data_IF_284180772195
#
_entry.id   IF_284180772195
#
_cell.length_a   1.000
_cell.length_b   1.000
_cell.length_c   1.000
_cell.angle_alpha   90.00
_cell.angle_beta   90.00
_cell.angle_gamma   90.00
#
_symmetry.space_group_name_H-M   'P 1'
#
loop_
_entity.id
_entity.type
_entity.pdbx_description
1 polymer ?
#
# COMPACT_ATOMS: atom_id res chain seq x y z
N UNK A 1 -23.46 -3.53 22.48
CA UNK A 1 -22.34 -3.20 23.64
C UNK A 1 -20.70 -3.79 23.45
N UNK A 2 -20.79 -5.16 23.57
CA UNK A 2 -19.74 -5.98 22.79
C UNK A 2 -18.56 -5.75 21.55
N UNK A 3 -19.70 -5.01 20.70
CA UNK A 3 -19.28 -4.90 18.86
C UNK A 3 -18.55 -3.87 18.74
N UNK A 4 -18.62 -2.73 19.63
CA UNK A 4 -17.83 -1.60 19.38
C UNK A 4 -16.60 -1.61 20.19
N UNK A 5 -16.25 -2.47 20.53
CA UNK A 5 -14.62 -2.77 21.76
C UNK A 5 -13.64 -3.58 20.58
N UNK A 6 -14.48 -3.60 19.49
CA UNK A 6 -13.83 -4.93 18.76
C UNK A 6 -13.18 -4.27 17.53
N UNK A 7 -13.16 -2.28 17.20
CA UNK A 7 -12.69 -1.90 15.90
C UNK A 7 -11.18 -1.60 16.15
N UNK A 8 -10.85 -1.35 16.95
CA UNK A 8 -9.36 -0.97 17.15
C UNK A 8 -8.18 -1.70 16.04
N UNK A 9 -8.81 -3.21 16.00
CA UNK A 9 -7.31 -4.28 16.39
C UNK A 9 -7.21 -4.22 14.80
N UNK A 10 -7.45 -3.65 13.92
CA UNK A 10 -7.31 -4.00 12.66
C UNK A 10 -6.51 -2.81 11.70
N UNK A 11 -5.22 -2.93 11.87
CA UNK A 11 -4.06 -2.30 11.38
C UNK A 11 -4.59 -1.19 10.69
N UNK A 12 -3.80 -0.05 11.24
CA UNK A 12 -3.55 1.31 10.78
C UNK A 12 -2.46 0.66 9.99
N UNK A 13 -2.02 -0.21 9.00
CA UNK A 13 -0.42 -0.36 7.87
C UNK A 13 -1.36 0.68 7.02
N UNK A 14 -0.61 1.91 6.98
CA UNK A 14 -1.10 2.87 5.98
C UNK A 14 0.17 2.01 5.29
N UNK A 15 -0.46 1.31 4.07
CA UNK A 15 -0.49 0.81 2.64
C UNK A 15 -0.10 1.87 1.79
N UNK A 16 1.24 2.46 1.66
CA UNK A 16 1.18 3.45 0.88
C UNK A 16 1.66 2.64 -0.50
N UNK A 17 0.72 1.99 -1.22
CA UNK A 17 1.36 1.26 -2.77
C UNK A 17 0.60 3.05 -3.55
N UNK A 18 1.57 3.36 -3.63
CA UNK A 18 2.15 4.47 -4.79
C UNK A 18 1.58 4.46 -6.37
N UNK A 19 1.71 3.25 -6.36
CA UNK A 19 2.14 2.51 -7.80
C UNK A 19 1.52 1.20 -7.80
N UNK A 20 1.75 0.98 -9.43
CA UNK A 20 1.25 -0.18 -10.26
C UNK A 20 1.97 -0.94 -9.41
N UNK A 21 1.65 -2.52 -9.08
CA UNK A 21 1.75 -3.12 -8.36
C UNK A 21 1.27 -3.84 -7.23
N UNK A 22 1.62 -5.63 -6.62
CA UNK A 22 1.01 -5.47 -5.32
C UNK A 22 0.37 -4.80 -4.71
N UNK A 23 0.04 -5.68 -3.37
CA UNK A 23 -0.10 -5.01 -2.30
C UNK A 23 0.90 -3.84 -1.71
N UNK A 24 2.49 -4.41 -1.50
CA UNK A 24 3.64 -4.34 -1.03
C UNK A 24 4.84 -4.19 -1.97
N UNK A 25 4.37 -4.12 -3.78
CA UNK A 25 5.39 -4.37 -3.94
C UNK A 25 5.07 -3.31 -5.68
N UNK A 26 6.01 -2.45 -6.01
CA UNK A 26 6.12 -1.40 -7.45
C UNK A 26 6.94 -2.78 -8.29
N UNK A 27 6.26 -2.35 -9.40
CA UNK A 27 6.33 -3.03 -10.99
C UNK A 27 7.31 -2.24 -11.52
N UNK A 28 7.17 -0.51 -11.34
CA UNK A 28 7.25 0.49 -11.96
C UNK A 28 9.03 1.00 -11.67
N UNK A 29 9.38 0.06 -11.43
CA UNK A 29 10.93 0.33 -10.84
C UNK A 29 12.22 0.91 -12.12
N UNK A 30 11.84 1.48 -12.88
CA UNK A 30 12.28 2.12 -13.99
C UNK A 30 11.06 3.04 -14.63
N UNK A 31 11.46 3.81 -14.89
CA UNK A 31 10.42 5.15 -16.22
C UNK A 31 10.35 4.74 -17.65
N UNK A 32 10.88 3.32 -18.02
CA UNK A 32 10.53 2.97 -19.07
C UNK A 32 9.60 2.19 -19.60
N UNK A 33 9.12 1.76 -17.52
CA UNK A 33 8.13 1.06 -17.26
C UNK A 33 6.63 2.20 -18.14
N UNK A 34 6.87 2.91 -17.20
CA UNK A 34 5.79 4.49 -17.45
C UNK A 34 5.80 4.68 -18.57
N UNK A 35 6.24 4.58 -19.82
CA UNK A 35 5.78 4.60 -21.26
C UNK A 35 5.45 3.50 -22.09
N UNK A 36 5.43 2.52 -21.11
CA UNK A 36 4.73 1.07 -21.86
C UNK A 36 5.11 0.17 -20.59
N UNK A 37 3.74 -0.41 -19.85
CA UNK A 37 4.12 -1.11 -18.73
C UNK A 37 4.50 -3.14 -18.81
N UNK A 38 4.61 -3.19 -20.44
CA UNK A 38 4.87 -4.56 -20.78
C UNK A 38 6.40 -4.86 -21.19
N UNK A 39 7.01 -4.57 -19.88
CA UNK A 39 8.75 -4.93 -20.00
C UNK A 39 9.01 -6.58 -19.84
N UNK A 40 7.82 -7.36 -19.30
CA UNK A 40 8.78 -8.25 -18.78
C UNK A 40 9.04 -9.72 -19.93
N UNK A 41 9.17 -9.21 -20.51
CA UNK A 41 10.48 -9.87 -22.01
C UNK A 41 11.03 -9.11 -22.80
N UNK A 42 10.97 -7.76 -22.56
CA UNK A 42 11.82 -6.94 -23.22
C UNK A 42 13.43 -7.02 -22.74
N UNK A 43 14.25 -6.93 -23.23
CA UNK A 43 15.75 -7.30 -23.99
C UNK A 43 16.29 -6.16 -23.96
N UNK A 44 16.26 -5.22 -22.62
CA UNK A 44 16.95 -4.16 -22.21
C UNK A 44 17.71 -3.85 -20.75
N UNK A 45 18.28 -2.54 -20.66
CA UNK A 45 19.25 -2.48 -19.68
C UNK A 45 17.83 -2.78 -17.99
N UNK A 46 16.27 -2.17 -18.03
CA UNK A 46 15.57 -2.13 -17.16
C UNK A 46 15.14 -3.19 -16.83
N UNK A 47 15.29 -4.52 -18.15
CA UNK A 47 15.31 -6.42 -17.76
C UNK A 47 16.18 -6.39 -16.48
N UNK A 48 16.99 -5.45 -15.81
CA UNK A 48 17.55 -6.63 -14.71
C UNK A 48 16.31 -6.47 -13.75
N UNK A 49 15.20 -5.71 -13.67
CA UNK A 49 14.07 -5.92 -12.63
C UNK A 49 13.10 -6.84 -13.29
N UNK A 50 12.63 -6.73 -14.58
CA UNK A 50 11.52 -6.66 -15.42
C UNK A 50 11.42 -8.63 -16.18
N UNK A 51 12.89 -8.76 -16.33
CA UNK A 51 13.33 -9.56 -17.31
C UNK A 51 15.09 -10.02 -17.50
N UNK A 52 15.54 -10.64 -15.67
CA UNK A 52 16.52 -10.70 -15.90
C UNK A 52 17.45 -11.62 -16.09
N UNK A 53 17.09 -13.10 -16.71
CA UNK A 53 17.81 -13.41 -17.79
C UNK A 53 17.72 -13.00 -19.14
N UNK A 54 16.84 -12.27 -19.73
CA UNK A 54 16.70 -11.56 -20.60
C UNK A 54 17.85 -10.57 -21.13
N UNK A 55 18.75 -10.27 -19.88
CA UNK A 55 20.45 -9.40 -20.28
C UNK A 55 21.57 -10.23 -20.86
N UNK A 56 21.14 -11.73 -20.33
CA UNK A 56 22.21 -12.65 -21.40
C UNK A 56 22.35 -12.08 -23.08
N UNK A 57 21.47 -11.71 -23.44
CA UNK A 57 21.25 -11.24 -25.55
C UNK A 57 21.53 -9.77 -25.40
N UNK A 58 21.87 -8.60 -24.15
CA UNK A 58 22.80 -7.66 -24.27
C UNK A 58 23.61 -7.64 -25.08
N UNK A 59 24.57 -6.92 -25.68
CA UNK A 59 25.83 -6.94 -26.46
C UNK A 59 26.62 -6.84 -25.02
N UNK A 60 27.92 -7.61 -25.55
CA UNK A 60 28.78 -7.52 -24.48
C UNK A 60 29.66 -6.00 -23.97
N UNK A 61 29.56 -6.17 -22.92
CA UNK A 61 30.31 -4.65 -22.20
C UNK A 61 29.33 -4.62 -21.06
N UNK A 62 29.56 -3.22 -20.71
CA UNK A 62 28.72 -2.43 -19.07
C UNK A 62 27.62 -2.02 -19.65
N UNK A 63 26.29 -2.11 -18.97
CA UNK A 63 25.42 -1.37 -19.20
C UNK A 63 24.38 -0.52 -17.83
N UNK A 64 24.22 0.15 -17.86
CA UNK A 64 23.66 1.00 -16.92
C UNK A 64 22.61 2.01 -17.08
N UNK A 65 21.70 2.30 -16.15
CA UNK A 65 20.12 2.84 -16.30
C UNK A 65 20.44 3.14 -15.33
N UNK A 66 19.88 4.83 -14.93
CA UNK A 66 19.81 5.99 -13.69
C UNK A 66 18.34 6.46 -14.07
N UNK A 67 17.48 5.92 -12.90
CA UNK A 67 15.75 6.32 -13.84
C UNK A 67 15.24 7.26 -12.23
N UNK A 68 14.62 8.17 -12.28
CA UNK A 68 14.15 9.05 -11.47
C UNK A 68 12.57 8.93 -11.70
N UNK A 69 11.55 9.33 -11.05
CA UNK A 69 10.10 8.73 -11.01
C UNK A 69 9.54 10.04 -9.93
N UNK A 70 8.82 10.22 -10.59
CA UNK A 70 7.72 11.30 -9.35
C UNK A 70 6.48 11.02 -9.57
N UNK A 71 5.29 10.44 -8.60
CA UNK A 71 4.44 10.15 -7.79
C UNK A 71 3.40 11.01 -7.04
N UNK A 72 2.10 11.05 -7.57
CA UNK A 72 0.94 12.00 -6.87
C UNK A 72 -0.32 11.32 -6.67
N UNK A 73 -0.55 10.84 -5.34
CA UNK A 73 -2.14 10.10 -5.56
C UNK A 73 -3.01 11.09 -4.16
N UNK A 74 -4.27 10.48 -4.35
CA UNK A 74 -5.58 10.94 -4.00
C UNK A 74 -6.20 9.59 -3.29
N UNK A 75 -6.44 9.73 -2.16
CA UNK A 75 -7.17 8.69 -1.62
C UNK A 75 -8.22 9.11 -1.13
N UNK A 76 -9.53 8.66 -1.92
CA UNK A 76 -10.88 9.28 -1.45
C UNK A 76 -12.18 8.85 -0.81
N UNK A 77 -12.39 9.09 0.17
CA UNK A 77 -13.46 8.09 1.09
C UNK A 77 -15.56 9.09 1.42
N UNK A 78 -15.47 9.04 0.48
CA UNK A 78 -16.90 9.33 1.07
C UNK A 78 -17.45 8.51 1.92
N UNK A 79 -18.34 9.07 3.05
CA UNK A 79 -18.93 8.08 4.09
C UNK A 79 -20.09 8.79 4.33
N UNK A 80 -21.53 7.95 4.42
CA UNK A 80 -22.51 8.07 5.74
C UNK A 80 -22.85 7.29 6.73
N UNK A 81 -22.81 7.85 7.55
CA UNK A 81 -23.27 7.31 9.19
C UNK A 81 -23.90 8.18 9.55
N UNK A 82 -25.08 7.71 10.53
CA UNK A 82 -25.86 8.73 10.98
C UNK A 82 -25.03 9.45 12.61
N UNK A 83 -24.27 8.85 13.19
CA UNK A 83 -23.16 9.38 13.83
C UNK A 83 -22.62 10.57 13.65
N UNK A 84 -22.12 10.98 12.35
CA UNK A 84 -21.37 11.80 11.92
C UNK A 84 -22.34 13.20 12.20
N UNK A 85 -23.86 13.12 12.25
CA UNK A 85 -24.65 14.31 12.49
C UNK A 85 -24.28 15.09 13.40
N UNK A 86 -23.74 13.96 14.81
CA UNK A 86 -23.15 14.97 16.16
C UNK A 86 -22.47 15.76 16.20
N UNK A 87 -21.38 15.44 14.97
CA UNK A 87 -20.37 16.61 14.65
C UNK A 87 -20.82 17.34 13.01
N UNK A 88 -21.31 18.44 13.62
CA UNK A 88 -21.45 18.81 12.39
C UNK A 88 -22.57 19.25 11.34
N UNK A 89 -23.98 18.12 12.14
CA UNK A 89 -25.04 18.18 11.60
C UNK A 89 -25.08 17.31 10.44
N UNK A 90 -24.11 16.53 9.70
CA UNK A 90 -24.41 15.90 8.51
C UNK A 90 -24.03 14.56 8.74
N UNK A 91 -24.68 13.57 7.77
CA UNK A 91 -23.91 12.20 8.30
C UNK A 91 -22.95 11.93 6.80
N UNK A 92 -23.30 12.32 5.44
CA UNK A 92 -22.31 12.64 4.79
C UNK A 92 -21.36 13.36 5.03
N UNK A 93 -20.20 12.51 5.00
CA UNK A 93 -18.94 13.43 5.40
C UNK A 93 -17.37 12.72 3.94
N UNK A 94 -16.57 13.57 3.77
CA UNK A 94 -15.83 13.36 2.53
C UNK A 94 -14.65 13.15 3.41
N UNK A 95 -13.21 12.59 3.35
CA UNK A 95 -12.46 12.33 3.87
C UNK A 95 -10.80 11.92 2.55
N UNK A 96 -9.77 12.59 2.35
CA UNK A 96 -8.71 12.46 1.49
C UNK A 96 -7.82 12.31 2.33
N UNK A 97 -6.70 10.98 1.88
CA UNK A 97 -5.65 11.31 1.76
C UNK A 97 -5.13 11.95 0.56
N UNK A 98 -3.94 12.24 1.10
CA UNK A 98 -3.23 13.26 -0.19
C UNK A 98 -1.63 12.06 -0.28
N UNK A 99 -1.02 11.81 -0.65
CA UNK A 99 0.50 11.03 -0.88
C UNK A 99 1.03 11.85 -2.47
N UNK A 100 2.30 12.08 -1.85
CA UNK A 100 2.88 12.81 -2.56
C UNK A 100 4.58 11.93 -2.42
N UNK A 101 4.81 11.74 -3.62
CA UNK A 101 6.71 10.85 -3.75
C UNK A 101 7.46 11.66 -4.67
N UNK A 102 8.03 12.98 -4.56
CA UNK A 102 8.55 13.34 -5.46
C UNK A 102 10.01 13.13 -6.45
N UNK A 103 10.59 11.96 -5.38
CA UNK A 103 11.79 11.55 -6.04
C UNK A 103 11.56 10.12 -5.58
N UNK A 104 11.84 9.19 -6.29
CA UNK A 104 11.58 7.94 -6.59
C UNK A 104 12.97 7.47 -7.40
N UNK A 105 14.24 7.09 -6.81
CA UNK A 105 15.41 6.58 -7.62
C UNK A 105 15.70 5.33 -7.91
N UNK A 106 16.26 5.02 -9.60
CA UNK A 106 15.78 3.27 -9.32
C UNK A 106 17.60 3.38 -10.00
N UNK A 107 18.61 2.41 -9.95
CA UNK A 107 19.91 2.18 -10.43
C UNK A 107 19.68 0.98 -10.69
N UNK A 108 20.07 0.53 -12.53
CA UNK A 108 20.14 -0.92 -12.84
C UNK A 108 21.67 -0.71 -13.55
N UNK A 109 22.12 -2.00 -12.95
CA UNK A 109 23.57 -2.25 -13.85
C UNK A 109 23.79 -3.82 -14.11
N UNK A 110 24.09 -3.83 -15.36
CA UNK A 110 24.51 -5.02 -15.91
C UNK A 110 25.99 -5.47 -16.34
N UNK A 111 26.81 -6.42 -16.44
CA UNK A 111 28.14 -6.50 -17.37
C UNK A 111 28.18 -7.89 -17.77
N UNK A 112 27.84 -7.71 -19.69
CA UNK A 112 27.72 -9.35 -20.30
C UNK A 112 29.04 -9.24 -20.29
N UNK A 113 29.57 -10.32 -19.24
CA UNK A 113 31.03 -10.52 -19.11
C UNK A 113 31.34 -11.32 -20.51
N UNK A 114 30.83 -12.22 -21.31
CA UNK A 114 31.19 -13.32 -22.36
C UNK A 114 29.59 -13.62 -22.80
N UNK A 115 29.86 -14.48 -24.15
CA UNK A 115 28.87 -15.10 -24.74
C UNK A 115 27.82 -15.97 -23.81
N UNK A 116 28.40 -16.44 -22.51
CA UNK A 116 27.70 -17.41 -21.76
C UNK A 116 26.88 -16.76 -20.46
N UNK A 117 27.93 -15.36 -19.98
CA UNK A 117 27.77 -15.42 -18.42
C UNK A 117 27.48 -13.44 -18.41
N UNK A 118 26.59 -13.03 -17.44
CA UNK A 118 26.52 -12.06 -17.46
C UNK A 118 26.12 -11.96 -15.77
N UNK A 119 26.41 -10.73 -15.12
CA UNK A 119 25.52 -10.34 -13.92
C UNK A 119 24.99 -9.25 -13.83
N UNK A 120 24.45 -9.20 -12.95
CA UNK A 120 23.64 -7.29 -12.86
C UNK A 120 22.95 -7.21 -11.44
N UNK A 121 23.36 -6.15 -10.73
CA UNK A 121 22.88 -5.26 -9.68
C UNK A 121 21.62 -4.13 -9.89
N UNK A 122 20.52 -3.78 -9.19
CA UNK A 122 19.92 -2.74 -8.98
C UNK A 122 19.40 -2.43 -7.49
N UNK A 123 19.43 -1.36 -7.10
CA UNK A 123 18.95 -0.97 -6.51
C UNK A 123 17.55 -0.13 -7.12
N UNK A 124 16.50 0.19 -6.13
CA UNK A 124 15.22 0.70 -6.41
C UNK A 124 14.16 0.51 -5.10
N UNK A 125 13.04 1.80 -5.59
CA UNK A 125 12.25 1.23 -4.25
C UNK A 125 11.08 0.69 -4.68
N UNK A 126 11.36 -1.06 -4.09
CA UNK A 126 10.35 -1.65 -4.50
C UNK A 126 9.26 -1.91 -3.76
N UNK A 127 8.97 -1.19 -2.40
CA UNK A 127 7.53 -1.09 -2.19
C UNK A 127 6.99 0.11 -1.66
N UNK A 128 5.75 0.98 -1.55
CA UNK A 128 5.49 2.11 -0.73
C UNK A 128 6.29 3.47 -1.65
N UNK A 129 6.83 4.27 -0.82
CA UNK A 129 7.98 4.98 -1.79
C UNK A 129 7.75 6.88 -1.51
N UNK A 130 6.53 6.95 -0.66
CA UNK A 130 6.08 8.07 -0.17
C UNK A 130 5.47 8.64 1.14
N UNK A 131 4.84 10.03 1.15
CA UNK A 131 4.56 10.33 2.65
C UNK A 131 2.83 10.34 2.43
N UNK A 132 1.78 9.83 3.07
CA UNK A 132 0.42 9.66 2.58
C UNK A 132 -0.25 10.66 4.25
N UNK A 133 -0.88 12.04 3.68
CA UNK A 133 -1.32 12.97 5.09
C UNK A 133 -2.70 12.72 4.72
N UNK A 134 -3.50 12.57 5.61
CA UNK A 134 -4.97 12.57 6.33
C UNK A 134 -5.11 13.86 6.97
N UNK A 135 -5.16 15.00 6.55
CA UNK A 135 -4.95 16.40 7.39
C UNK A 135 -6.55 16.20 8.05
N UNK A 136 -7.73 15.90 7.65
CA UNK A 136 -8.82 15.86 8.21
C UNK A 136 -9.04 14.42 8.79
N UNK A 137 -8.22 13.88 9.31
CA UNK A 137 -8.03 12.31 9.78
C UNK A 137 -8.77 11.49 9.16
N UNK A 138 -9.57 10.67 9.78
CA UNK A 138 -10.20 9.05 9.05
C UNK A 138 -11.77 8.80 9.90
N UNK A 139 -12.62 8.35 8.88
CA UNK A 139 -13.66 7.58 9.04
C UNK A 139 -13.70 6.84 10.81
N UNK A 140 -13.11 6.28 10.73
CA UNK A 140 -12.37 5.17 12.00
C UNK A 140 -12.58 6.14 13.26
N UNK A 141 -11.64 7.19 13.18
CA UNK A 141 -11.68 8.45 14.21
C UNK A 141 -12.88 8.58 15.03
N UNK A 142 -13.59 9.13 14.05
CA UNK A 142 -14.78 10.01 14.08
C UNK A 142 -15.98 8.97 14.23
N UNK A 143 -15.71 7.48 13.70
CA UNK A 143 -16.60 6.13 14.60
C UNK A 143 -16.65 5.88 16.21
N UNK A 144 -14.57 5.87 15.80
CA UNK A 144 -14.15 5.45 17.33
C UNK A 144 -15.55 6.53 18.57
N UNK A 145 -15.08 7.97 18.45
CA UNK A 145 -15.32 8.97 19.40
C UNK A 145 -16.93 9.54 19.18
N UNK A 146 -17.67 9.27 17.90
CA UNK A 146 -18.80 9.45 18.17
C UNK A 146 -19.73 8.18 18.38
N UNK A 147 -19.21 6.69 18.61
CA UNK A 147 -19.99 5.84 19.04
C UNK A 147 -19.84 5.63 20.44
N UNK A 148 -18.72 6.00 21.42
CA UNK A 148 -18.48 6.18 22.58
C UNK A 148 -19.28 7.18 22.92
N UNK A 149 -19.73 8.60 22.48
CA UNK A 149 -20.48 9.30 23.20
C UNK A 149 -21.92 9.48 22.54
N UNK A 150 -22.12 8.80 21.73
CA UNK A 150 -23.58 8.33 21.45
C UNK A 150 -24.45 7.74 22.13
N UNK A 151 -23.55 6.63 22.90
CA UNK A 151 -23.76 5.65 23.92
C UNK A 151 -23.97 6.17 25.18
N UNK A 152 -23.34 7.52 25.19
CA UNK A 152 -23.68 7.89 26.56
C UNK A 152 -24.35 9.07 26.38
N UNK A 153 -25.13 9.05 25.36
CA UNK A 153 -26.66 10.48 24.77
C UNK A 153 -25.56 11.46 25.12
N UNK A 154 -25.09 11.87 24.33
CA UNK A 154 -24.11 13.03 23.92
C UNK A 154 -25.05 13.91 22.64
N UNK A 155 -25.54 14.63 22.87
CA UNK A 155 -26.44 15.31 21.37
C UNK A 155 -25.30 16.22 20.48
N UNK A 156 -23.81 16.40 21.27
CA UNK A 156 -23.39 16.63 19.98
C UNK A 156 -21.40 16.24 20.60
N UNK A 157 -20.67 16.41 19.36
CA UNK A 157 -19.15 16.07 19.87
C UNK A 157 -18.41 16.96 19.34
N UNK A 158 -16.96 16.78 19.13
CA UNK A 158 -15.93 17.83 18.47
C UNK A 158 -15.03 17.14 18.76
N UNK A 159 -14.15 17.08 17.52
CA UNK A 159 -12.84 16.21 17.83
C UNK A 159 -11.80 17.34 16.94
N UNK A 160 -10.46 16.72 17.18
CA UNK A 160 -9.07 17.47 16.00
C UNK A 160 -8.59 16.20 15.91
N UNK A 161 -8.24 15.90 14.46
CA UNK A 161 -7.60 14.82 14.12
C UNK A 161 -6.99 14.51 12.93
N UNK A 162 -5.85 13.68 12.76
CA UNK A 162 -5.15 13.58 11.61
C UNK A 162 -4.19 12.34 11.66
N UNK A 163 -3.80 12.07 10.60
CA UNK A 163 -2.95 10.93 10.39
C UNK A 163 -1.65 11.12 9.17
N UNK A 164 -0.72 10.55 9.13
CA UNK A 164 0.21 10.98 8.54
C UNK A 164 1.39 9.46 8.23
N UNK A 165 0.93 8.77 7.20
CA UNK A 165 2.19 7.19 7.03
C UNK A 165 2.77 7.87 5.71
N UNK A 166 4.08 6.98 6.41
CA UNK A 166 5.12 7.31 5.74
C UNK A 166 5.87 5.85 5.44
N UNK A 167 5.98 4.78 4.55
CA UNK A 167 6.79 3.70 4.24
C UNK A 167 7.21 4.02 2.28
N UNK A 168 9.01 3.07 3.11
CA UNK A 168 9.66 3.03 1.78
C UNK A 168 10.22 1.62 1.99
N UNK A 169 10.13 1.09 1.21
CA UNK A 169 10.75 -0.36 1.28
C UNK A 169 11.84 -0.43 -0.16
N UNK A 170 12.89 -0.59 0.63
CA UNK A 170 14.18 -0.74 -0.44
C UNK A 170 14.36 -1.91 -1.10
N UNK A 171 14.40 -1.79 -2.10
CA UNK A 171 14.98 -3.36 -2.94
C UNK A 171 16.72 -3.12 -3.12
N UNK A 172 17.71 -3.83 -2.95
CA UNK A 172 19.25 -4.06 -3.45
C UNK A 172 18.96 -5.62 -3.74
N UNK A 173 18.92 -6.05 -5.50
CA UNK A 173 18.85 -7.17 -5.90
C UNK A 173 20.64 -7.22 -6.75
N UNK A 174 20.91 -8.11 -6.43
CA UNK A 174 22.07 -8.67 -7.29
C UNK A 174 21.94 -10.61 -8.12
N UNK A 175 22.42 -10.61 -9.59
CA UNK A 175 22.20 -11.73 -9.35
C UNK A 175 23.21 -12.21 -10.59
N UNK A 176 23.18 -13.56 -11.10
CA UNK A 176 24.05 -13.83 -12.85
C UNK A 176 22.99 -14.73 -13.33
N UNK A 177 23.01 -14.09 -14.58
CA UNK A 177 22.71 -14.91 -16.17
C UNK A 177 23.29 -15.92 -16.30
N UNK A 178 23.17 -17.02 -16.89
CA UNK A 178 23.69 -17.86 -17.82
C UNK A 178 22.84 -18.28 -19.17
N UNK A 179 23.31 -18.27 -20.40
CA UNK A 179 23.24 -18.67 -21.70
C UNK A 179 23.18 -19.96 -22.04
N UNK A 180 21.93 -20.60 -21.62
CA UNK A 180 22.20 -22.38 -21.90
C UNK A 180 22.66 -22.52 -23.49
N UNK A 181 21.75 -22.04 -24.53
CA UNK A 181 22.04 -21.90 -25.82
C UNK A 181 22.00 -20.75 -26.64
N UNK A 182 21.78 -21.05 -27.63
CA UNK A 182 22.09 -19.24 -28.51
C UNK A 182 20.73 -18.46 -28.07
N UNK A 183 19.93 -19.31 -27.90
CA UNK A 183 18.22 -18.32 -27.72
C UNK A 183 17.58 -18.73 -26.06
N UNK A 184 18.35 -19.44 -25.21
CA UNK A 184 17.65 -19.81 -23.59
C UNK A 184 18.48 -19.11 -22.39
N UNK A 185 18.23 -18.87 -21.96
CA UNK A 185 18.74 -18.33 -20.85
C UNK A 185 18.24 -18.77 -19.60
N UNK A 186 18.89 -18.27 -18.27
CA UNK A 186 18.54 -18.66 -16.76
C UNK A 186 18.85 -17.43 -16.15
N UNK A 187 18.35 -17.32 -14.80
CA UNK A 187 19.20 -16.79 -14.07
C UNK A 187 18.72 -16.71 -12.81
N UNK A 188 19.49 -16.37 -11.87
CA UNK A 188 19.80 -16.88 -10.56
C UNK A 188 19.77 -15.58 -9.97
N UNK A 189 19.26 -15.34 -8.74
CA UNK A 189 19.67 -14.15 -7.98
C UNK A 189 18.68 -14.02 -6.76
N UNK A 190 19.32 -12.97 -5.87
CA UNK A 190 18.20 -12.36 -4.46
C UNK A 190 18.57 -10.72 -4.48
N UNK A 191 17.26 -10.66 -4.01
CA UNK A 191 17.32 -9.31 -3.38
C UNK A 191 16.59 -9.35 -1.78
N UNK A 192 17.78 -8.11 -1.19
CA UNK A 192 17.88 -7.62 0.17
C UNK A 192 16.89 -6.59 0.13
N UNK A 193 16.18 -6.84 0.77
CA UNK A 193 15.25 -5.88 0.91
C UNK A 193 15.00 -5.20 2.66
N UNK A 194 15.14 -3.52 2.65
CA UNK A 194 14.77 -2.70 3.98
C UNK A 194 13.78 -2.35 3.65
N UNK A 195 12.88 -2.31 4.87
CA UNK A 195 11.53 -1.68 5.46
C UNK A 195 11.74 -0.94 6.22
N UNK A 196 11.39 0.68 5.80
CA UNK A 196 11.37 1.58 6.57
C UNK A 196 9.79 2.21 6.83
N UNK A 197 9.21 2.33 7.59
CA UNK A 197 7.48 2.79 8.05
C UNK A 197 7.68 3.83 9.31
N UNK A 198 6.52 4.51 8.97
CA UNK A 198 6.67 5.47 10.05
C UNK A 198 5.09 6.25 9.83
N UNK A 199 4.59 6.25 11.04
CA UNK A 199 2.58 6.61 11.30
C UNK A 199 3.14 7.60 12.59
N UNK A 200 2.36 8.78 12.38
CA UNK A 200 2.26 9.95 13.18
C UNK A 200 0.73 10.35 12.81
N UNK A 201 0.20 10.50 13.87
CA UNK A 201 -1.42 10.93 14.20
C UNK A 201 -1.68 11.40 15.56
N UNK A 202 -3.03 12.01 15.75
CA UNK A 202 -3.03 12.30 16.76
C UNK A 202 -4.96 12.51 16.55
N UNK A 203 -5.59 12.01 18.10
CA UNK A 203 -7.22 13.05 18.00
C UNK A 203 -6.91 13.57 19.66
N UNK A 204 -7.54 14.58 19.06
CA UNK A 204 -7.36 16.15 20.20
C UNK A 204 -8.64 16.25 20.66
N UNK A 205 -8.41 17.21 21.06
CA UNK A 205 -10.02 18.24 21.47
C UNK A 205 -11.17 17.62 21.81
N UNK A 206 -10.67 16.49 22.36
CA UNK A 206 -12.42 15.73 22.00
C UNK A 206 -13.40 16.17 23.06
N UNK A 207 -14.41 16.43 22.79
CA UNK A 207 -15.45 17.40 23.19
C UNK A 207 -16.64 16.67 23.48
N UNK A 208 -17.94 16.76 24.21
CA UNK A 208 -18.81 16.47 24.21
C UNK A 208 -19.77 17.18 25.30
N UNK A 209 -21.12 17.64 23.83
CA UNK A 209 -22.34 18.47 24.66
C UNK A 209 -20.92 20.21 25.26
N UNK A 210 -20.06 20.37 24.49
CA UNK A 210 -19.12 21.43 24.87
C UNK A 210 -18.40 21.36 25.88
N UNK A 211 -18.17 20.54 26.32
CA UNK A 211 -17.46 20.09 27.05
C UNK A 211 -16.03 18.91 27.05
N UNK A 212 -15.34 18.88 27.65
CA UNK A 212 -14.21 17.67 27.83
C UNK A 212 -15.02 16.30 27.89
N UNK A 213 -15.05 15.60 26.66
CA UNK A 213 -15.15 14.23 26.99
C UNK A 213 -15.42 13.28 27.86
N UNK A 214 -14.34 13.64 28.24
CA UNK A 214 -14.31 12.23 29.36
C UNK A 214 -14.27 13.24 31.28
N UNK A 215 -14.51 14.23 30.72
CA UNK A 215 -15.37 15.02 32.09
C UNK A 215 -17.07 15.00 31.57
N UNK A 216 -17.43 14.76 30.77
CA UNK A 216 -18.91 14.55 30.18
C UNK A 216 -18.93 13.27 30.51
N UNK A 217 -18.40 12.30 29.81
CA UNK A 217 -18.69 10.73 30.58
C UNK A 217 -18.72 10.19 31.78
N UNK A 218 -17.69 10.98 32.65
CA UNK A 218 -17.68 10.75 34.21
C UNK A 218 -18.95 11.05 35.04
N UNK A 219 -19.32 12.51 34.21
CA UNK A 219 -20.76 13.02 34.87
C UNK A 219 -21.47 11.75 34.41
N UNK A 220 -21.98 11.83 33.16
CA UNK A 220 -23.11 10.44 33.24
C UNK A 220 -22.79 9.13 33.62
N UNK A 221 -22.03 8.94 34.50
CA UNK A 221 -21.66 7.31 34.81
C UNK A 221 -21.44 8.21 36.37
N UNK A 222 -21.55 8.89 36.66
CA UNK A 222 -21.90 9.02 37.84
C UNK A 222 -23.58 9.59 38.61
N UNK A 223 -24.30 9.93 37.72
CA UNK A 223 -25.45 9.77 37.40
C UNK A 223 -26.34 8.04 37.49
N UNK A 224 -25.64 6.89 36.43
CA UNK A 224 -25.88 5.81 36.69
C UNK A 224 -25.79 5.46 37.57
N UNK A 225 -24.25 5.41 38.40
CA UNK A 225 -23.92 4.94 39.71
C UNK A 225 -25.29 5.52 41.10
N UNK A 226 -25.57 6.69 40.89
CA UNK A 226 -26.62 6.79 41.70
C UNK A 226 -28.15 6.05 41.81
N UNK A 227 -28.13 5.76 40.38
CA UNK A 227 -29.05 4.65 40.01
C UNK A 227 -28.73 3.22 40.51
N UNK A 228 -27.57 2.45 40.59
CA UNK A 228 -27.16 1.74 41.10
C UNK A 228 -27.27 1.99 42.50
N UNK A 229 -26.92 2.65 43.38
CA UNK A 229 -26.94 3.02 44.52
C UNK A 229 -28.41 2.63 45.33
N UNK A 230 -29.40 3.26 44.44
CA UNK A 230 -30.67 2.95 45.26
C UNK A 230 -31.12 1.70 44.93
N UNK A 231 -30.76 1.00 43.67
CA UNK A 231 -31.18 -0.36 43.05
C UNK A 231 -30.26 -1.76 44.31
N UNK A 232 -29.27 -1.26 45.38
CA UNK A 232 -29.07 -1.87 45.76
C UNK A 232 -29.38 -2.73 46.92
N UNK A 233 -29.75 -2.44 47.86
CA UNK A 233 -30.55 -3.12 48.82
C UNK A 233 -31.56 -4.48 47.93
N UNK A 234 -32.22 -4.49 46.73
CA UNK A 234 -33.23 -5.21 46.07
C UNK A 234 -32.49 -5.43 44.84
N UNK A 235 -31.19 -5.50 44.58
CA UNK A 235 -30.34 -6.18 43.76
C UNK A 235 -30.40 -7.71 43.48
N UNK A 236 -31.31 -8.46 44.26
CA UNK A 236 -31.31 -10.41 44.19
C UNK A 236 -32.56 -10.29 44.17
N UNK A 237 -33.54 -9.39 44.01
CA UNK A 237 -35.29 -9.52 43.92
C UNK A 237 -35.19 -9.35 42.68
N UNK A 238 -36.41 -10.52 42.43
CA UNK A 238 -36.75 -10.61 41.14
C UNK A 238 -37.66 -9.46 40.46
N UNK A 239 -37.19 -8.96 38.98
CA UNK A 239 -37.20 -7.62 38.42
C UNK A 239 -36.73 -6.91 38.64
N UNK A 240 -35.71 -6.79 39.42
CA UNK A 240 -34.45 -5.68 40.00
C UNK A 240 -33.47 -6.49 39.57
N UNK A 241 -33.35 -7.28 39.33
CA UNK A 241 -31.65 -8.14 39.32
C UNK A 241 -31.24 -7.79 38.14
N UNK A 242 -31.92 -8.07 36.93
CA UNK A 242 -31.89 -7.51 35.81
C UNK A 242 -31.58 -5.92 35.26
N UNK A 243 -32.53 -5.58 35.86
CA UNK A 243 -32.03 -3.42 35.76
C UNK A 243 -31.00 -3.34 36.56
N UNK A 244 -30.32 -3.18 37.64
CA UNK A 244 -28.57 -4.12 38.03
C UNK A 244 -27.54 -3.94 37.16
N UNK A 245 -28.32 -5.29 36.67
CA UNK A 245 -27.20 -5.60 35.98
C UNK A 245 -26.55 -4.71 34.74
N UNK A 246 -27.82 -4.32 34.57
CA UNK A 246 -27.64 -3.72 32.85
C UNK A 246 -27.10 -1.95 33.95
N UNK A 247 -27.45 -1.40 34.52
CA UNK A 247 -27.24 -0.04 35.13
C UNK A 247 -25.48 -0.26 35.58
N UNK A 248 -24.91 -1.51 35.98
CA UNK A 248 -23.88 -2.13 36.09
C UNK A 248 -22.98 -2.24 34.86
N UNK A 249 -23.16 -2.79 34.08
CA UNK A 249 -22.58 -2.91 32.73
C UNK A 249 -22.41 -1.36 32.15
N UNK A 250 -23.52 -0.52 32.19
CA UNK A 250 -23.74 0.82 32.03
C UNK A 250 -22.38 1.71 32.01
N UNK A 251 -22.32 1.41 33.63
CA UNK A 251 -21.57 2.21 34.63
C UNK A 251 -20.02 1.97 33.95
N UNK A 252 -19.69 0.32 34.10
CA UNK A 252 -18.33 -0.21 33.68
C UNK A 252 -18.24 0.52 32.10
N UNK A 253 -18.56 0.27 31.28
CA UNK A 253 -18.84 1.48 29.92
C UNK A 253 -18.21 2.54 30.18
N UNK A 254 -19.31 3.23 30.83
CA UNK A 254 -18.94 4.87 31.27
C UNK A 254 -17.43 5.03 31.61
N UNK A 255 -16.81 3.97 32.65
CA UNK A 255 -15.78 4.52 33.32
C UNK A 255 -14.86 3.95 32.22
N UNK A 256 -15.10 2.98 31.27
CA UNK A 256 -14.00 2.62 30.13
C UNK A 256 -13.91 3.79 29.47
N UNK A 257 -15.12 4.18 28.59
CA UNK A 257 -15.28 5.41 27.70
C UNK A 257 -14.74 6.59 28.31
N UNK A 258 -14.71 6.94 29.46
CA UNK A 258 -14.25 8.21 30.41
C UNK A 258 -12.44 8.06 30.25
N UNK A 259 -11.64 7.10 30.77
CA UNK A 259 -10.44 6.75 30.49
C UNK A 259 -9.92 6.75 29.16
N UNK A 260 -10.66 6.28 28.30
CA UNK A 260 -9.83 6.13 26.92
C UNK A 260 -10.24 7.66 25.87
N UNK A 261 -11.25 8.32 26.37
CA UNK A 261 -11.68 9.85 25.94
C UNK A 261 -11.15 10.83 26.66
N UNK A 262 -10.75 10.63 27.83
CA UNK A 262 -10.47 11.26 28.64
C UNK A 262 -8.40 12.18 28.44
N UNK A 263 -7.72 11.18 27.35
CA UNK A 263 -6.66 12.38 26.99
C UNK A 263 -6.42 12.07 25.85
N UNK A 264 -6.09 12.79 25.24
CA UNK A 264 -5.63 12.88 23.57
C UNK A 264 -5.14 11.46 23.11
N UNK A 265 -5.26 10.76 22.24
CA UNK A 265 -4.50 9.77 21.22
C UNK A 265 -3.47 10.68 20.67
N UNK A 266 -2.49 10.22 20.63
CA UNK A 266 -0.94 10.30 20.14
C UNK A 266 -0.39 9.08 19.82
N UNK A 267 -0.31 8.68 18.02
CA UNK A 267 0.58 7.82 17.63
C UNK A 267 2.01 8.52 17.06
N UNK A 268 2.93 7.63 17.46
CA UNK A 268 4.86 8.10 17.17
C UNK A 268 4.78 6.65 16.91
N UNK A 269 5.22 6.03 15.73
CA UNK A 269 5.58 5.04 15.56
C UNK A 269 6.62 5.13 14.61
N UNK A 270 7.92 4.40 14.47
CA UNK A 270 8.86 4.07 13.13
C UNK A 270 8.52 2.66 13.35
N UNK A 271 9.06 1.37 12.29
CA UNK A 271 9.02 0.77 11.52
C UNK A 271 10.05 0.19 10.80
N UNK A 272 11.29 -0.64 11.23
CA UNK A 272 12.46 -0.73 10.54
C UNK A 272 12.18 -2.69 10.38
N UNK A 273 12.79 -3.26 9.31
CA UNK A 273 12.95 -4.67 8.65
C UNK A 273 13.65 -4.91 7.49
N UNK A 274 14.38 -6.07 7.69
CA UNK A 274 15.01 -6.60 6.71
C UNK A 274 14.25 -8.06 5.96
N UNK A 275 14.46 -7.91 4.96
CA UNK A 275 14.45 -9.81 4.48
C UNK A 275 15.02 -10.06 3.02
N UNK A 276 15.18 -11.30 2.60
CA UNK A 276 15.48 -11.35 1.52
C UNK A 276 14.61 -12.49 0.81
N UNK A 277 14.68 -12.06 -0.77
CA UNK A 277 14.34 -12.39 -1.87
C UNK A 277 14.77 -13.66 -2.73
N UNK A 278 14.58 -14.31 -2.70
CA UNK A 278 15.36 -15.49 -3.69
C UNK A 278 14.48 -15.06 -5.24
N UNK A 279 15.45 -14.57 -6.30
CA UNK A 279 14.50 -14.88 -7.30
C UNK A 279 15.20 -15.87 -8.61
N UNK A 280 14.51 -16.34 -9.35
CA UNK A 280 14.78 -17.16 -10.88
C UNK A 280 13.91 -16.66 -12.29
N UNK A 281 14.53 -16.67 -12.91
CA UNK A 281 14.05 -16.27 -14.12
C UNK A 281 14.77 -17.01 -15.38
N UNK A 282 14.14 -17.23 -16.43
CA UNK A 282 13.93 -17.83 -17.98
C UNK A 282 13.72 -16.82 -19.07
N UNK A 283 14.66 -16.78 -19.90
CA UNK A 283 13.93 -15.94 -21.24
C UNK A 283 14.55 -16.97 -22.27
N UNK A 284 13.56 -16.70 -23.45
CA UNK A 284 13.54 -17.79 -24.59
C UNK A 284 13.12 -16.79 -25.85
N UNK A 285 14.87 -16.38 -26.50
CA UNK A 285 14.89 -15.52 -27.61
C UNK A 285 14.99 -16.40 -29.19
N UNK A 286 14.10 -16.29 -29.56
CA UNK A 286 13.23 -16.94 -30.69
C UNK A 286 13.59 -15.72 -32.02
N UNK A 287 14.07 -15.19 -31.74
CA UNK A 287 14.40 -13.94 -33.07
C UNK A 287 13.15 -12.56 -32.61
N UNK A 288 12.26 -13.17 -33.36
CA UNK A 288 11.16 -11.63 -33.39
C UNK A 288 10.13 -12.04 -32.11
N UNK A 289 9.92 -13.32 -31.70
CA UNK A 289 9.83 -13.69 -30.73
C UNK A 289 10.47 -13.72 -29.45
N UNK A 290 10.10 -13.09 -28.10
CA UNK A 290 10.88 -13.09 -26.99
C UNK A 290 9.96 -13.76 -25.93
N UNK A 291 10.66 -14.75 -25.39
CA UNK A 291 9.13 -14.90 -23.69
C UNK A 291 9.86 -15.24 -22.98
N UNK A 292 9.37 -14.90 -21.43
CA UNK A 292 9.85 -14.82 -20.27
C UNK A 292 8.89 -14.63 -19.34
N UNK A 293 9.85 -15.56 -18.60
CA UNK A 293 9.09 -16.09 -17.20
C UNK A 293 10.11 -15.57 -15.80
N UNK A 294 9.59 -15.02 -14.98
CA UNK A 294 10.64 -14.59 -13.65
C UNK A 294 9.52 -15.10 -12.59
N UNK A 295 9.99 -16.09 -11.51
CA UNK A 295 9.66 -15.67 -10.09
C UNK A 295 10.59 -15.25 -9.02
N UNK A 296 9.44 -14.43 -8.51
CA UNK A 296 10.37 -13.78 -7.20
C UNK A 296 9.49 -14.54 -5.73
N UNK A 297 10.20 -15.19 -4.86
CA UNK A 297 9.98 -15.87 -3.85
C UNK A 297 9.35 -14.80 -2.52
N UNK A 298 8.50 -15.36 -2.05
CA UNK A 298 7.84 -14.90 -0.91
C UNK A 298 8.58 -14.07 0.12
N UNK A 299 9.47 -12.63 0.32
CA UNK A 299 10.09 -12.08 1.32
C UNK A 299 9.25 -11.84 3.35
N UNK A 300 10.28 -12.56 3.53
CA UNK A 300 9.76 -13.11 5.28
C UNK A 300 10.09 -11.82 6.11
N UNK A 301 9.16 -10.48 6.68
CA UNK A 301 9.89 -8.97 7.73
C UNK A 301 8.98 -9.56 8.52
N UNK A 302 10.09 -9.24 9.54
CA UNK A 302 9.13 -8.67 10.69
C UNK A 302 9.45 -7.60 10.79
N UNK A 303 8.67 -6.28 10.94
CA UNK A 303 8.96 -5.24 11.14
C UNK A 303 8.74 -4.85 12.96
N UNK A 304 10.03 -4.07 13.74
CA UNK A 304 10.26 -4.40 14.95
C UNK A 304 9.69 -2.33 14.82
N UNK A 305 8.80 -2.28 15.89
CA UNK A 305 8.40 -0.90 16.13
C UNK A 305 9.77 -0.21 17.16
N UNK A 306 9.86 1.48 17.10
CA UNK A 306 10.11 2.34 17.79
C UNK A 306 8.98 3.41 17.99
N UNK A 307 8.04 3.22 18.92
CA UNK A 307 7.19 4.17 19.61
C UNK A 307 7.04 4.41 20.96
N UNK A 308 8.29 4.79 21.60
CA UNK A 308 8.16 5.75 22.98
C UNK A 308 7.16 6.39 23.32
N UNK A 309 7.05 7.83 22.14
CA UNK A 309 6.25 8.57 22.32
C UNK A 309 4.56 8.10 21.99
N UNK A 310 4.21 7.64 21.56
CA UNK A 310 2.70 6.92 21.34
C UNK A 310 2.06 6.98 23.01
N UNK A 311 1.14 7.32 22.94
CA UNK A 311 0.09 7.17 23.92
C UNK A 311 -0.05 6.05 24.75
N UNK A 312 -0.45 5.82 26.06
CA UNK A 312 -0.79 4.60 26.48
C UNK A 312 -2.68 4.17 25.63
N UNK A 313 -3.41 4.97 25.39
CA UNK A 313 -4.52 4.36 25.28
C UNK A 313 -4.65 4.26 23.45
N UNK A 314 -3.85 4.97 22.98
CA UNK A 314 -3.15 4.05 21.54
C UNK A 314 -3.03 2.80 21.60
N UNK A 315 -1.99 2.53 22.64
CA UNK A 315 -1.49 0.93 22.20
C UNK A 315 -2.35 0.21 23.06
N UNK A 316 -3.10 0.27 23.92
CA UNK A 316 -4.10 -0.44 24.57
C UNK A 316 -4.83 -0.64 23.57
N UNK A 317 -5.80 0.48 22.73
CA UNK A 317 -6.93 -0.17 21.25
C UNK A 317 -6.00 -0.75 20.59
N UNK A 318 -4.55 -0.46 20.14
CA UNK A 318 -3.76 -1.23 18.70
C UNK A 318 -2.06 -1.55 19.65
N UNK A 319 -1.94 -2.94 20.33
CA UNK A 319 -1.33 -3.42 20.63
C UNK A 319 0.25 -3.86 19.80
N UNK A 320 -0.24 -3.78 18.77
CA UNK A 320 0.85 -4.12 17.30
C UNK A 320 1.68 -2.48 17.45
N UNK A 321 0.97 -1.64 17.61
CA UNK A 321 2.06 -0.02 17.90
C UNK A 321 2.70 0.29 19.07
N UNK A 322 2.41 -0.60 20.21
CA UNK A 322 3.46 -1.25 21.21
C UNK A 322 4.99 -0.83 20.97
N UNK A 323 5.80 -0.16 21.78
CA UNK A 323 6.98 0.12 21.18
C UNK A 323 7.61 -1.36 20.96
N UNK A 324 8.86 -1.38 20.95
CA UNK A 324 9.60 -3.09 20.60
C UNK A 324 8.67 -3.80 20.05
N UNK A 325 7.15 -3.72 20.01
CA UNK A 325 6.52 -4.86 19.60
C UNK A 325 6.93 -5.17 18.32
N UNK A 326 7.17 -6.68 17.50
CA UNK A 326 7.21 -7.03 16.31
C UNK A 326 5.75 -7.55 15.63
N UNK A 327 5.74 -7.32 13.53
CA UNK A 327 4.50 -6.79 13.51
C UNK A 327 5.34 -7.83 12.25
N UNK A 328 4.35 -8.61 11.53
CA UNK A 328 4.69 -9.24 10.90
C UNK A 328 4.47 -8.80 9.27
N UNK A 329 5.04 -8.39 8.35
CA UNK A 329 4.63 -7.62 7.35
C UNK A 329 5.54 -8.29 5.74
N UNK A 330 5.25 -9.66 5.70
CA UNK A 330 5.53 -10.06 4.41
C UNK A 330 5.09 -9.63 2.97
N UNK A 331 6.68 -9.20 1.64
CA UNK A 331 6.22 -9.36 0.84
C UNK A 331 5.53 -10.36 -0.23
N UNK A 332 3.98 -10.71 -0.88
CA UNK A 332 3.98 -12.20 -1.40
C UNK A 332 4.93 -12.38 -2.43
N UNK A 333 5.00 -13.61 -2.85
CA UNK A 333 5.70 -13.92 -3.97
C UNK A 333 4.80 -13.78 -5.48
N UNK A 334 5.76 -13.44 -6.17
CA UNK A 334 5.37 -12.94 -7.71
C UNK A 334 5.69 -13.99 -8.83
N UNK A 335 4.82 -14.47 -9.29
CA UNK A 335 5.06 -14.66 -10.97
C UNK A 335 5.01 -13.82 -12.24
N UNK A 336 6.04 -13.74 -12.74
CA UNK A 336 6.19 -12.92 -14.07
C UNK A 336 5.98 -13.60 -15.34
N UNK A 337 4.85 -13.33 -16.13
CA UNK A 337 4.97 -13.58 -17.75
C UNK A 337 5.30 -12.29 -18.66
N UNK A 338 5.86 -12.85 -19.48
CA UNK A 338 6.08 -11.87 -20.71
C UNK A 338 6.20 -12.42 -21.94
N UNK A 339 5.41 -11.49 -23.59
CA UNK A 339 6.09 -12.01 -24.59
C UNK A 339 6.26 -10.71 -25.33
N UNK A 340 7.16 -10.96 -26.27
CA UNK A 340 7.62 -9.57 -27.06
C UNK A 340 7.26 -10.06 -28.11
N UNK A 341 6.63 -9.04 -29.42
CA UNK A 341 7.21 -9.85 -30.85
C UNK A 341 7.41 -8.59 -31.74
N UNK A 342 8.40 -8.66 -32.61
CA UNK A 342 8.59 -8.08 -33.51
C UNK A 342 8.05 -8.12 -34.82
N UNK A 343 6.46 -7.12 -34.69
CA UNK A 343 5.77 -7.17 -35.81
C UNK A 343 6.19 -6.78 -37.37
N UNK A 344 6.75 -5.39 -37.17
CA UNK A 344 7.95 -5.10 -38.51
C UNK A 344 9.33 -4.63 -37.74
N UNK A 345 9.91 -4.69 -38.85
CA UNK A 345 11.69 -3.63 -38.31
C UNK A 345 11.26 -2.87 -37.57
N UNK A 346 10.43 -1.73 -37.02
CA UNK A 346 10.16 -0.66 -36.56
C UNK A 346 8.68 -0.49 -35.65
N UNK A 347 7.87 -1.64 -35.56
CA UNK A 347 7.10 -2.14 -34.56
C UNK A 347 7.21 -3.29 -33.37
N UNK A 348 7.08 -2.98 -32.65
CA UNK A 348 6.49 -4.32 -32.01
C UNK A 348 5.59 -4.02 -30.70
N UNK A 349 5.09 -5.02 -30.21
CA UNK A 349 3.97 -5.74 -29.83
C UNK A 349 4.16 -6.51 -28.34
N UNK A 350 3.89 -6.15 -26.99
CA UNK A 350 4.66 -6.82 -25.86
C UNK A 350 3.12 -7.09 -25.03
N UNK A 351 3.28 -8.45 -24.54
CA UNK A 351 1.88 -8.53 -23.16
C UNK A 351 2.86 -9.07 -22.12
N UNK A 352 2.12 -8.73 -20.97
CA UNK A 352 2.54 -9.63 -19.98
C UNK A 352 1.81 -9.53 -18.42
N UNK A 353 2.23 -10.45 -18.06
CA UNK A 353 1.01 -10.90 -17.04
C UNK A 353 1.72 -10.80 -15.33
N UNK A 354 1.58 -10.22 -14.33
CA UNK A 354 1.56 -10.66 -12.93
C UNK A 354 0.48 -11.74 -12.43
N UNK A 355 0.82 -12.45 -11.37
CA UNK A 355 0.29 -12.84 -10.61
C UNK A 355 0.91 -12.99 -9.11
N UNK A 356 0.23 -12.35 -7.95
CA UNK A 356 0.55 -12.04 -6.64
C UNK A 356 -0.08 -13.16 -5.58
N UNK A 357 0.75 -14.12 -4.61
CA UNK A 357 0.09 -14.85 -4.01
C UNK A 357 -0.13 -14.16 -2.77
N UNK A 358 -0.56 -13.49 -2.38
CA UNK A 358 -0.99 -12.17 -1.32
C UNK A 358 -1.51 -12.75 -0.41
N UNK A 359 -2.55 -13.68 -0.43
CA UNK A 359 -3.27 -14.95 0.77
C UNK A 359 -2.00 -15.48 1.46
N UNK A 360 -1.53 -15.72 0.95
CA UNK A 360 -0.28 -16.64 1.38
C UNK A 360 0.97 -15.84 2.07
N UNK A 361 1.11 -14.32 2.16
CA UNK A 361 2.00 -13.37 2.85
C UNK A 361 1.40 -12.86 4.36
N UNK A 362 2.13 -13.25 5.12
CA UNK A 362 1.75 -12.84 6.59
C UNK A 362 1.82 -11.51 7.11
N UNK A 363 0.62 -11.03 7.45
CA UNK A 363 0.47 -9.40 7.57
C UNK A 363 -0.08 -8.73 6.59
N UNK A 364 -0.86 -9.28 5.84
CA UNK A 364 -1.40 -8.61 4.52
C UNK A 364 -2.77 -8.29 4.97
N UNK A 365 -3.27 -7.30 4.37
CA UNK A 365 -4.54 -7.22 5.11
C UNK A 365 -5.36 -8.05 4.54
N UNK A 366 -5.09 -8.60 3.47
CA UNK A 366 -6.22 -9.68 3.17
C UNK A 366 -6.68 -10.78 3.93
N UNK A 367 -7.88 -11.24 4.76
CA UNK A 367 -8.51 -11.86 5.24
C UNK A 367 -9.35 -13.21 4.67
N UNK A 368 -10.56 -12.54 3.88
CA UNK A 368 -11.47 -12.84 3.17
C UNK A 368 -10.94 -13.36 1.20
N UNK A 369 -10.72 -12.24 0.66
CA UNK A 369 -10.33 -12.29 -0.43
C UNK A 369 -9.28 -13.08 -1.32
N UNK A 370 -8.89 -12.65 -2.32
CA UNK A 370 -8.29 -13.54 -2.90
C UNK A 370 -6.59 -13.00 -3.36
N UNK A 371 -6.17 -13.53 -4.22
CA UNK A 371 -5.08 -13.37 -5.04
C UNK A 371 -5.44 -11.43 -5.81
N UNK A 372 -4.03 -11.26 -5.66
CA UNK A 372 -3.95 -9.83 -6.98
C UNK A 372 -3.45 -10.66 -8.38
N UNK A 373 -4.22 -10.23 -9.20
CA UNK A 373 -3.33 -10.59 -10.79
C UNK A 373 -3.25 -8.87 -11.52
N UNK A 374 -2.12 -8.85 -12.58
CA UNK A 374 -1.99 -7.56 -13.44
C UNK A 374 -1.92 -8.49 -15.11
N UNK A 375 -2.61 -7.81 -15.89
CA UNK A 375 -2.14 -7.92 -17.12
C UNK A 375 -2.39 -6.85 -18.06
N UNK A 376 -0.69 -6.69 -18.60
CA UNK A 376 -0.43 -5.26 -18.95
C UNK A 376 -0.22 -5.96 -21.16
N UNK A 377 -0.48 -4.83 -21.69
CA UNK A 377 -0.31 -5.00 -23.57
C UNK A 377 0.12 -3.33 -23.17
N UNK A 378 1.39 -3.99 -24.36
CA UNK A 378 1.90 -2.05 -25.17
C UNK A 378 2.64 -2.40 -26.16
N UNK A 379 2.73 -1.21 -27.24
CA UNK A 379 3.66 -1.03 -28.47
C UNK A 379 4.19 0.11 -28.28
N UNK A 380 5.62 -0.28 -29.57
CA UNK A 380 6.40 0.75 -29.40
C UNK A 380 6.59 0.67 -31.22
N UNK A 381 6.91 1.89 -31.21
CA UNK A 381 7.21 2.48 -33.11
C UNK A 381 8.15 3.15 -33.09
N UNK A 382 9.47 2.53 -33.27
CA UNK A 382 10.48 3.61 -33.87
C UNK A 382 10.21 4.39 -34.78
N UNK A 383 9.83 5.47 -34.79
CA UNK A 383 9.56 6.56 -35.84
C UNK A 383 11.03 6.36 -36.55
N UNK A 384 12.18 7.11 -36.20
CA UNK A 384 13.42 7.29 -37.14
C UNK A 384 14.75 5.96 -36.09
N UNK A 385 15.47 6.11 -36.48
CA UNK A 385 17.05 5.39 -35.70
C UNK A 385 17.08 6.32 -34.12
N UNK A 386 16.53 7.41 -33.77
CA UNK A 386 16.72 8.40 -32.76
C UNK A 386 15.38 7.96 -32.09
N UNK A 387 14.30 7.97 -32.37
CA UNK A 387 12.79 8.39 -31.88
C UNK A 387 12.41 7.27 -31.70
N UNK A 388 11.55 6.80 -30.18
CA UNK A 388 10.82 5.61 -30.46
C UNK A 388 9.47 6.55 -29.93
N UNK A 389 8.35 6.24 -29.64
CA UNK A 389 7.56 6.25 -29.44
C UNK A 389 6.30 5.13 -28.65
N UNK A 390 5.63 5.28 -27.79
CA UNK A 390 5.25 3.77 -26.88
C UNK A 390 3.97 4.70 -26.42
N UNK A 391 3.30 3.46 -26.28
CA UNK A 391 1.18 3.88 -25.89
C UNK A 391 1.47 1.67 -25.45
N UNK A 392 1.12 1.91 -24.08
CA UNK A 392 0.47 0.92 -23.00
C UNK A 392 -0.87 0.69 -22.10
N UNK A 393 -1.15 0.18 -21.94
CA UNK A 393 -2.12 -0.47 -20.82
C UNK A 393 -2.08 -1.64 -19.59
N UNK A 394 -2.40 -1.30 -18.28
CA UNK A 394 -2.80 -2.40 -17.71
C UNK A 394 -3.34 -2.09 -16.84
N UNK A 395 -4.03 -3.67 -16.52
CA UNK A 395 -5.34 -3.52 -15.51
C UNK A 395 -4.87 -4.26 -14.53
N UNK A 396 -5.13 -3.82 -13.24
CA UNK A 396 -4.37 -4.55 -11.69
C UNK A 396 -6.21 -4.99 -11.09
N UNK A 397 -5.99 -6.19 -11.03
CA UNK A 397 -6.84 -6.67 -10.13
C UNK A 397 -6.65 -7.40 -8.66
N UNK A 398 -7.08 -6.31 -7.78
CA UNK A 398 -7.04 -6.64 -6.58
C UNK A 398 -8.27 -7.59 -6.03
N UNK A 399 -7.95 -8.58 -5.45
CA UNK A 399 -8.52 -9.37 -4.62
C UNK A 399 -9.17 -9.29 -3.02
N UNK A 400 -9.15 -7.51 -2.38
CA UNK A 400 -9.57 -7.44 -1.66
C UNK A 400 -11.39 -7.73 -1.36
N UNK A 401 -11.85 -8.20 -0.51
CA UNK A 401 -13.44 -8.02 0.22
C UNK A 401 -13.41 -7.30 0.80
N UNK A 402 -15.04 -6.89 1.32
CA UNK A 402 -15.50 -5.54 2.01
C UNK A 402 -14.72 -5.77 2.96
N UNK A 403 -14.45 -6.44 3.57
CA UNK A 403 -14.23 -6.77 5.25
C UNK A 403 -12.53 -6.76 5.35
N UNK A 404 -11.75 -6.58 4.11
CA UNK A 404 -10.22 -6.33 3.98
C UNK A 404 -10.02 -4.58 3.99
N UNK A 405 -11.06 -4.17 3.19
CA UNK A 405 -10.88 -2.87 3.55
C UNK A 405 -10.49 -2.01 4.69
N UNK A 406 -10.05 -1.25 4.78
CA UNK A 406 -10.18 -0.12 5.61
C UNK A 406 -9.46 1.40 5.38
N UNK A 407 -9.52 2.68 6.25
CA UNK A 407 -9.58 3.51 5.82
C UNK A 407 -8.04 4.69 5.64
N UNK A 408 -7.18 3.41 6.15
CA UNK A 408 -5.84 3.58 6.08
C UNK A 408 -4.98 2.59 4.87
N UNK A 409 -6.19 1.12 4.37
CA UNK A 409 -5.49 0.55 3.95
C UNK A 409 -6.78 -0.04 2.96
N UNK A 410 -6.68 0.07 1.88
CA UNK A 410 -7.99 0.16 0.53
C UNK A 410 -7.35 -0.13 -0.87
N UNK A 411 -7.25 -1.44 -1.21
CA UNK A 411 -6.29 -1.38 -2.99
C UNK A 411 -7.54 -1.96 -3.44
N UNK A 412 -8.04 -0.97 -4.18
CA UNK A 412 -9.23 -1.01 -5.32
C UNK A 412 -8.69 -0.76 -6.84
N UNK A 413 -9.26 -2.11 -7.31
CA UNK A 413 -9.06 -2.19 -9.45
C UNK A 413 -8.84 -1.13 -9.47
N UNK A 414 -7.94 -1.02 -11.14
CA UNK A 414 -7.30 -0.27 -11.53
C UNK A 414 -7.22 -0.47 -12.86
N UNK A 415 -7.53 0.30 -13.66
CA UNK A 415 -6.81 0.40 -15.46
C UNK A 415 -5.98 1.39 -15.09
N UNK A 416 -4.89 1.60 -15.97
CA UNK A 416 -3.69 2.60 -16.42
C UNK A 416 -3.74 2.43 -17.47
N UNK A 417 -3.28 3.86 -17.83
CA UNK A 417 -2.72 3.99 -19.56
C UNK A 417 -1.85 5.04 -19.70
N UNK A 418 -0.43 4.17 -20.00
CA UNK A 418 0.69 4.53 -19.99
C UNK A 418 1.64 5.31 -21.81
N UNK A 419 2.28 6.22 -21.58
CA UNK A 419 2.45 6.89 -22.79
C UNK A 419 3.64 7.85 -22.54
N UNK A 420 4.34 7.49 -23.42
CA UNK A 420 5.93 7.99 -23.61
C UNK A 420 6.90 7.77 -24.73
N UNK A 421 8.11 7.85 -24.87
CA UNK A 421 8.83 7.62 -25.75
C UNK A 421 10.07 7.39 -25.30
N UNK A 422 11.17 7.14 -26.23
CA UNK A 422 13.02 7.65 -25.77
C UNK A 422 13.48 8.13 -26.99
N UNK A 423 14.35 9.17 -27.13
CA UNK A 423 15.19 9.54 -27.54
C UNK A 423 16.50 8.68 -27.81
N UNK A 424 17.51 7.95 -28.45
CA UNK A 424 18.43 7.69 -29.00
C UNK A 424 19.64 8.80 -29.30
N UNK A 425 20.61 9.30 -28.35
CA UNK A 425 22.03 10.11 -28.70
C UNK A 425 22.46 10.00 -28.99
N UNK A 426 22.83 8.08 -28.88
CA UNK A 426 24.17 7.67 -30.00
C UNK A 426 23.74 6.02 -30.03
N UNK A 427 23.98 5.34 -30.31
CA UNK A 427 24.22 3.80 -30.00
C UNK A 427 24.14 3.51 -28.73
N UNK A 428 24.79 4.12 -27.87
CA UNK A 428 25.34 3.75 -26.72
C UNK A 428 24.37 4.67 -25.37
N UNK A 429 23.74 5.77 -25.89
CA UNK A 429 23.18 6.23 -24.93
C UNK A 429 21.54 6.65 -25.42
N UNK A 430 20.24 6.24 -24.24
CA UNK A 430 19.25 6.87 -24.65
C UNK A 430 18.25 7.21 -23.31
N UNK A 431 17.44 8.44 -23.08
CA UNK A 431 17.00 8.53 -22.63
C UNK A 431 15.56 8.16 -22.62
N UNK A 432 15.13 7.87 -21.86
CA UNK A 432 13.22 7.72 -21.74
C UNK A 432 12.55 8.28 -21.21
N UNK A 433 11.33 8.70 -21.37
CA UNK A 433 10.18 9.75 -21.03
C UNK A 433 9.11 8.57 -20.98
N UNK A 434 8.31 8.98 -19.58
CA UNK A 434 7.20 8.33 -19.37
C UNK A 434 5.95 9.00 -18.71
N UNK A 435 4.67 8.76 -19.11
CA UNK A 435 4.21 9.18 -17.65
C UNK A 435 2.78 7.51 -18.05
N UNK A 436 2.60 7.68 -16.61
CA UNK A 436 1.50 6.60 -16.50
C UNK A 436 0.15 7.67 -15.69
N UNK A 437 -0.70 7.11 -16.25
CA UNK A 437 -2.32 7.66 -15.35
C UNK A 437 -3.10 6.48 -14.83
N UNK A 438 -3.36 6.51 -13.97
CA UNK A 438 -4.14 5.15 -13.14
C UNK A 438 -5.88 5.71 -12.84
N UNK A 439 -6.82 4.72 -12.93
CA UNK A 439 -8.14 5.13 -13.32
C UNK A 439 -8.59 4.00 -12.36
N UNK A 440 -8.83 4.25 -11.24
CA UNK A 440 -9.18 3.04 -10.16
C UNK A 440 -10.59 3.33 -10.48
N UNK A 441 -11.42 1.87 -9.86
CA UNK A 441 -12.66 1.71 -10.07
C UNK A 441 -13.29 2.08 -8.42
N UNK A 442 -14.81 2.70 -8.19
CA UNK A 442 -15.66 3.07 -7.13
C UNK A 442 -15.50 1.65 -6.34
N UNK A 443 -15.33 1.35 -5.09
CA UNK A 443 -15.54 0.35 -4.29
C UNK A 443 -16.48 0.92 -2.99
N UNK A 444 -17.98 0.50 -3.41
CA UNK A 444 -18.65 0.70 -2.35
C UNK A 444 -19.02 -0.53 -1.38
N UNK A 445 -19.54 -0.24 -0.46
CA UNK A 445 -19.28 -1.28 1.05
C UNK A 445 -20.27 -0.59 2.00
N UNK A 446 -19.94 -1.66 2.94
CA UNK A 446 -20.58 -1.25 4.32
C UNK A 446 -19.90 -1.75 5.08
N UNK A 447 -19.31 -0.67 6.11
CA UNK A 447 -18.33 -1.17 7.32
C UNK A 447 -18.66 -2.42 8.37
N UNK A 448 -18.20 -2.68 9.09
CA UNK A 448 -18.51 -3.63 10.49
C UNK A 448 -19.56 -2.35 11.28
N UNK A 449 -19.65 -1.45 11.45
CA UNK A 449 -19.90 -0.35 11.84
C UNK A 449 -21.51 0.29 11.20
N UNK A 450 -21.61 -0.20 10.28
CA UNK A 450 -22.91 0.29 9.38
C UNK A 450 -22.48 1.46 8.78
N UNK A 451 -21.33 1.78 8.51
CA UNK A 451 -20.99 3.11 7.52
C UNK A 451 -21.02 2.35 6.51
N UNK A 452 -21.39 3.84 5.53
CA UNK A 452 -21.76 2.67 4.09
C UNK A 452 -20.63 3.96 3.39
N UNK A 453 -19.82 3.22 2.77
CA UNK A 453 -18.10 3.83 2.21
C UNK A 453 -18.54 3.51 1.10
N UNK A 454 -18.23 4.62 0.24
CA UNK A 454 -17.22 4.92 -1.59
C UNK A 454 -16.05 5.34 -1.34
N UNK A 455 -15.12 4.61 -1.85
CA UNK A 455 -13.65 4.52 -1.64
C UNK A 455 -13.37 4.55 -3.10
N UNK A 456 -12.25 5.44 -3.30
CA UNK A 456 -11.57 5.50 -4.86
C UNK A 456 -10.20 6.27 -4.49
N UNK A 457 -9.49 6.13 -5.73
CA UNK A 457 -8.02 6.27 -5.86
C UNK A 457 -7.95 7.32 -6.84
N UNK A 458 -7.11 7.82 -6.94
CA UNK A 458 -6.18 8.81 -8.49
C UNK A 458 -4.77 9.14 -8.34
N UNK A 459 -4.65 8.74 -9.49
CA UNK A 459 -2.63 8.31 -9.45
C UNK A 459 -2.38 8.34 -10.38
N UNK A 460 -1.14 9.41 -10.66
CA UNK A 460 -0.08 10.45 -11.49
C UNK A 460 1.20 10.09 -11.39
N UNK A 461 1.83 9.24 -12.35
CA UNK A 461 3.21 8.88 -12.12
C UNK A 461 3.88 9.43 -13.16
N UNK A 462 4.75 10.17 -13.34
CA UNK A 462 5.62 10.90 -14.17
C UNK A 462 7.34 9.93 -14.23
N UNK A 463 8.01 10.19 -15.37
CA UNK A 463 9.46 9.70 -14.92
C UNK A 463 10.47 9.95 -16.30
N UNK A 464 11.90 9.39 -15.82
CA UNK A 464 12.89 9.59 -17.14
C UNK A 464 13.83 9.09 -16.39
N UNK A 465 14.36 8.17 -17.63
CA UNK A 465 15.83 7.25 -17.27
C UNK A 465 16.67 7.20 -18.20
N UNK A 466 17.50 7.73 -18.11
CA UNK A 466 19.23 7.90 -18.99
C UNK A 466 19.49 6.20 -18.79
N UNK A 467 19.61 5.27 -20.54
CA UNK A 467 20.31 4.17 -20.46
C UNK A 467 21.60 4.10 -20.96
N UNK A 468 22.92 3.82 -20.45
CA UNK A 468 24.30 3.69 -20.93
C UNK A 468 24.58 2.84 -21.18
N UNK A 469 25.59 2.32 -22.03
CA UNK A 469 26.51 1.21 -22.89
C UNK A 469 27.91 2.03 -23.15
N UNK A 470 28.67 1.07 -22.40
CA UNK A 470 30.22 1.10 -22.42
C UNK A 470 30.64 0.51 -23.45
#
# INVERSE_FOLDING_TARGET
MKKFLLIGATALMVSNSTFAGGILTNTNQNAAFLRNPSRDAVIAIDGVYSNPAGIAFLPQGFHLSVSWQAAWQKRQMDVNNKLFQLNGGKADKYFEGVAKAPVIPSFQAAYVINDKWSVSAQFAVGGGGGECEFAEGLPMFEELVGGQLAGAQANSYGLSQNLTGKQFIYGFQVGATYRLTDNFSVFGGARGVLANCAYEGAISNITANGVAAGSYLSGVKAMVDAGLAQLEPVKDVAGYKEQYQQLAAQSAALAQGAALLGSDFNLDCAQSGFGITPIIGLDWNLGKLNLAAKYEFRTKINLENDSENTSANVTALMPAYADGAKVRSDIPAILTLGAQYQFTDAVRVMGGFHYYWDKDAKGTPIKKGDNTWEANLGIEWDVNDKILLSLGGQRTQYGFDDTDMADTNFNISSSAICLGGAYKFSEKMKLNVGYMHSFYDDHKFTNANGTACNYTRKNDVVGVSLDIAF
#
